data_IF_654409317294
#
_entry.id   IF_654409317294
#
_cell.length_a   1.000
_cell.length_b   1.000
_cell.length_c   1.000
_cell.angle_alpha   90.00
_cell.angle_beta   90.00
_cell.angle_gamma   90.00
#
_symmetry.space_group_name_H-M   'P 1'
#
loop_
_entity.id
_entity.type
_entity.pdbx_description
1 polymer ?
#
# COMPACT_ATOMS: atom_id res chain seq x y z
N UNK A 1 11.64 -5.05 -35.97
CA UNK A 1 12.52 -5.59 -34.62
C UNK A 1 12.30 -7.16 -34.60
N UNK A 2 12.74 -8.01 -34.44
CA UNK A 2 13.04 -9.55 -34.26
C UNK A 2 13.26 -9.62 -32.52
N UNK A 3 12.37 -10.02 -31.95
CA UNK A 3 12.11 -10.34 -30.52
C UNK A 3 13.05 -11.86 -30.25
N UNK A 4 14.43 -11.20 -28.98
CA UNK A 4 15.07 -12.80 -28.74
C UNK A 4 14.36 -13.60 -27.53
N UNK A 5 13.96 -14.77 -27.66
CA UNK A 5 13.39 -15.72 -27.17
C UNK A 5 13.72 -16.50 -26.08
N UNK A 6 15.26 -16.09 -25.53
CA UNK A 6 15.96 -17.00 -25.15
C UNK A 6 15.94 -16.54 -23.64
N UNK A 7 15.31 -15.67 -23.29
CA UNK A 7 15.62 -15.08 -21.54
C UNK A 7 14.29 -15.81 -20.75
N UNK A 8 14.60 -16.29 -19.76
CA UNK A 8 13.84 -17.55 -18.95
C UNK A 8 12.53 -16.84 -18.04
N UNK A 9 13.22 -15.31 -17.85
CA UNK A 9 12.02 -14.71 -17.39
C UNK A 9 10.64 -14.07 -18.30
N UNK A 10 10.68 -14.97 -19.56
CA UNK A 10 9.53 -13.93 -20.12
C UNK A 10 8.28 -15.25 -20.21
N UNK A 11 8.93 -16.52 -19.85
CA UNK A 11 7.06 -17.56 -20.13
C UNK A 11 5.77 -16.88 -18.93
N UNK A 12 6.66 -16.39 -17.87
CA UNK A 12 5.67 -15.66 -17.29
C UNK A 12 4.50 -14.76 -17.57
N UNK A 13 4.86 -13.88 -18.29
CA UNK A 13 4.57 -12.41 -19.50
C UNK A 13 3.54 -13.19 -20.50
N UNK A 14 4.32 -14.26 -21.03
CA UNK A 14 3.61 -14.89 -22.08
C UNK A 14 1.99 -15.39 -22.29
N UNK A 15 1.91 -16.48 -21.04
CA UNK A 15 0.30 -16.24 -20.54
C UNK A 15 -0.28 -15.40 -20.42
N UNK A 16 -0.05 -13.89 -19.71
CA UNK A 16 -0.85 -12.53 -20.36
C UNK A 16 -0.96 -12.01 -21.56
N UNK A 17 -0.54 -12.43 -22.43
CA UNK A 17 -0.56 -11.79 -23.84
C UNK A 17 -1.28 -12.63 -24.63
N UNK A 18 -1.45 -13.75 -23.87
CA UNK A 18 -2.21 -14.52 -24.89
C UNK A 18 -3.42 -14.81 -24.82
N UNK A 19 -4.73 -13.92 -24.04
CA UNK A 19 -5.80 -13.73 -24.21
C UNK A 19 -6.70 -12.47 -24.78
N UNK A 20 -5.50 -12.22 -25.89
CA UNK A 20 -6.17 -11.25 -27.14
C UNK A 20 -7.07 -12.27 -27.88
N UNK A 21 -8.46 -11.95 -27.76
CA UNK A 21 -9.32 -12.98 -28.47
C UNK A 21 -9.04 -12.36 -30.07
N UNK A 22 -9.29 -13.11 -30.31
CA UNK A 22 -8.50 -12.88 -32.34
C UNK A 22 -9.90 -11.91 -33.00
N UNK A 23 -11.24 -12.28 -32.36
CA UNK A 23 -11.91 -11.67 -32.98
C UNK A 23 -12.07 -9.83 -32.35
N UNK A 24 -11.45 -9.73 -31.56
CA UNK A 24 -11.57 -8.33 -30.57
C UNK A 24 -10.91 -7.40 -30.67
N UNK A 25 -10.31 -6.47 -31.95
CA UNK A 25 -9.13 -5.54 -31.02
C UNK A 25 -8.60 -4.78 -30.11
N UNK A 26 -9.96 -5.39 -29.11
CA UNK A 26 -9.35 -5.23 -27.18
C UNK A 26 -8.73 -6.17 -26.81
N UNK A 27 -7.61 -5.71 -25.97
CA UNK A 27 -7.10 -6.17 -25.03
C UNK A 27 -8.24 -6.16 -23.66
N UNK A 28 -9.15 -7.31 -23.68
CA UNK A 28 -9.99 -7.05 -22.33
C UNK A 28 -9.13 -8.30 -21.22
N UNK A 29 -9.14 -7.69 -20.18
CA UNK A 29 -8.96 -8.45 -19.24
C UNK A 29 -10.00 -8.47 -18.08
N UNK A 30 -9.94 -9.60 -17.28
CA UNK A 30 -11.07 -9.81 -16.70
C UNK A 30 -10.82 -9.16 -14.84
N UNK A 31 -11.77 -8.31 -14.29
CA UNK A 31 -11.32 -7.54 -13.53
C UNK A 31 -10.87 -8.03 -12.07
N UNK A 32 -11.29 -9.31 -11.71
CA UNK A 32 -10.40 -10.24 -10.37
C UNK A 32 -9.23 -10.23 -10.61
N UNK A 33 -8.50 -10.46 -11.80
CA UNK A 33 -7.15 -10.74 -12.45
C UNK A 33 -6.19 -9.03 -12.12
N UNK A 34 -7.20 -7.65 -12.64
CA UNK A 34 -6.86 -6.96 -12.35
C UNK A 34 -7.11 -6.32 -10.83
N UNK A 35 -7.71 -6.90 -9.95
CA UNK A 35 -7.60 -6.70 -8.91
C UNK A 35 -6.74 -7.27 -7.64
N UNK A 36 -6.35 -8.20 -8.19
CA UNK A 36 -5.14 -9.60 -7.87
C UNK A 36 -3.33 -8.12 -7.70
N UNK A 37 -3.80 -7.54 -9.36
CA UNK A 37 -2.86 -6.50 -9.64
C UNK A 37 -2.67 -5.73 -9.04
N UNK A 38 -3.57 -5.22 -8.48
CA UNK A 38 -3.87 -3.57 -7.43
C UNK A 38 -3.62 -3.58 -6.40
N UNK A 39 -3.71 -4.83 -5.64
CA UNK A 39 -3.91 -5.01 -4.04
C UNK A 39 -2.24 -4.92 -3.51
N UNK A 40 -1.47 -5.38 -4.51
CA UNK A 40 0.39 -4.81 -3.87
C UNK A 40 0.30 -3.21 -3.70
N UNK A 41 -0.20 -2.28 -4.51
CA UNK A 41 0.10 -1.21 -4.76
C UNK A 41 -0.82 -0.25 -3.72
N UNK A 42 -1.62 -0.93 -3.17
CA UNK A 42 -2.64 -0.33 -2.03
C UNK A 42 -2.24 -0.76 -0.78
N UNK A 43 -1.50 -1.74 -0.83
CA UNK A 43 -1.45 -1.88 0.24
C UNK A 43 -0.41 -1.46 1.39
N UNK A 44 0.65 -1.42 0.39
CA UNK A 44 1.84 -0.61 1.54
C UNK A 44 0.86 0.90 2.00
N UNK A 45 0.19 1.64 1.57
CA UNK A 45 -0.37 2.93 2.21
C UNK A 45 -1.09 2.64 3.59
N UNK A 46 -2.10 1.71 3.20
CA UNK A 46 -2.57 1.06 4.61
C UNK A 46 -2.11 0.12 5.66
N UNK A 47 -1.03 -0.87 4.99
CA UNK A 47 -0.21 -1.19 6.25
C UNK A 47 0.90 -0.12 6.54
N UNK A 48 1.28 0.74 6.24
CA UNK A 48 2.14 1.74 6.74
C UNK A 48 1.40 2.51 7.92
N UNK A 49 -0.02 3.21 7.98
CA UNK A 49 -0.65 3.92 8.79
C UNK A 49 -0.76 2.85 10.00
N UNK A 50 -1.07 2.11 9.19
CA UNK A 50 -1.67 0.96 10.49
C UNK A 50 -0.50 0.39 11.46
N UNK A 51 1.14 0.02 11.11
CA UNK A 51 2.08 -0.26 11.41
C UNK A 51 2.14 0.87 12.12
N UNK A 52 2.10 2.58 12.07
CA UNK A 52 2.51 3.29 12.90
C UNK A 52 1.60 3.77 13.83
N UNK A 53 0.36 3.44 13.93
CA UNK A 53 -0.47 2.95 14.81
C UNK A 53 -0.32 2.13 15.70
N UNK A 54 0.23 1.21 15.11
CA UNK A 54 0.69 -0.01 16.77
C UNK A 54 1.96 0.32 17.29
N UNK A 55 3.55 1.01 16.51
CA UNK A 55 4.40 1.67 17.30
C UNK A 55 3.91 2.63 18.39
N UNK A 56 2.85 3.71 17.73
CA UNK A 56 2.70 4.79 19.14
C UNK A 56 2.04 3.99 20.17
N UNK A 57 1.26 3.00 19.88
CA UNK A 57 0.34 2.05 20.65
C UNK A 57 0.85 1.21 21.82
N UNK A 58 2.17 0.71 20.75
CA UNK A 58 3.46 -0.07 21.89
C UNK A 58 4.15 1.22 23.19
N UNK A 59 4.25 2.13 22.34
CA UNK A 59 4.81 3.39 23.06
C UNK A 59 4.56 4.06 24.33
N UNK A 60 3.19 4.38 23.59
CA UNK A 60 1.83 4.43 24.72
C UNK A 60 2.37 2.93 26.00
N UNK A 61 2.05 2.20 25.63
CA UNK A 61 1.72 1.51 26.86
C UNK A 61 3.08 1.22 27.58
N UNK A 62 4.28 1.05 26.73
CA UNK A 62 5.34 1.17 27.38
C UNK A 62 5.59 2.32 27.86
N UNK A 63 5.62 4.07 28.36
CA UNK A 63 5.30 4.89 28.98
C UNK A 63 4.41 4.44 29.83
N UNK A 64 3.11 4.42 30.31
CA UNK A 64 2.40 4.16 31.07
C UNK A 64 2.39 2.96 31.81
N UNK A 65 2.89 1.40 31.40
CA UNK A 65 2.52 0.68 32.16
C UNK A 65 3.81 -0.28 31.72
N UNK A 66 5.09 0.28 32.19
CA UNK A 66 6.51 -0.55 32.05
C UNK A 66 6.54 -1.41 32.84
N UNK A 67 5.97 -2.01 34.15
CA UNK A 67 6.19 -3.44 34.55
C UNK A 67 5.29 -4.41 33.66
N UNK A 68 4.23 -4.28 33.49
CA UNK A 68 3.31 -4.98 32.60
C UNK A 68 3.93 -5.13 31.59
N UNK A 69 4.37 -4.33 30.51
CA UNK A 69 4.95 -4.71 29.54
C UNK A 69 6.27 -5.58 29.47
N UNK A 70 6.97 -4.71 30.37
CA UNK A 70 8.23 -6.04 30.41
C UNK A 70 7.81 -7.59 30.78
N UNK A 71 7.54 -7.92 31.16
CA UNK A 71 6.71 -9.69 31.36
C UNK A 71 5.89 -9.92 30.33
N UNK A 72 5.50 -9.35 29.55
CA UNK A 72 4.46 -10.12 28.19
C UNK A 72 4.79 -9.33 26.50
N UNK A 73 6.43 -9.32 26.48
CA UNK A 73 6.41 -8.59 24.78
C UNK A 73 5.93 -9.37 24.03
N UNK A 74 5.93 -10.95 24.02
CA UNK A 74 5.81 -11.79 22.81
C UNK A 74 4.16 -11.63 22.37
N UNK A 75 3.53 -11.74 23.77
CA UNK A 75 1.80 -11.66 22.96
C UNK A 75 1.05 -10.14 22.44
N UNK A 76 1.86 -9.49 22.82
CA UNK A 76 1.10 -8.17 22.30
C UNK A 76 1.61 -8.38 20.69
N UNK A 77 2.98 -8.35 20.81
CA UNK A 77 3.13 -8.76 18.65
C UNK A 77 2.14 -9.35 18.16
N UNK A 78 1.71 -10.46 18.67
CA UNK A 78 1.12 -11.59 17.72
C UNK A 78 -0.59 -11.09 17.67
N UNK A 79 -1.30 -10.37 18.61
CA UNK A 79 -2.31 -10.31 19.30
C UNK A 79 -2.36 -8.60 17.54
N UNK A 80 -0.83 -7.92 17.65
CA UNK A 80 -0.94 -6.68 16.83
C UNK A 80 -1.07 -7.02 15.08
N UNK A 81 -0.28 -8.21 14.72
CA UNK A 81 -0.27 -9.35 14.14
C UNK A 81 -1.70 -9.07 12.85
N UNK A 82 -2.33 -9.93 13.94
CA UNK A 82 -3.25 -10.75 13.69
C UNK A 82 -3.68 -9.33 13.44
N UNK A 83 -4.42 -8.41 14.25
CA UNK A 83 -5.69 -7.55 14.03
C UNK A 83 -5.44 -6.53 13.12
N UNK A 84 -3.74 -6.32 12.77
CA UNK A 84 -3.26 -5.55 11.64
C UNK A 84 -3.87 -6.23 10.32
N UNK A 85 -3.67 -7.94 10.15
CA UNK A 85 -4.27 -8.43 9.16
C UNK A 85 -5.49 -8.27 8.99
N UNK A 86 -6.50 -8.60 9.99
CA UNK A 86 -7.76 -8.14 9.86
C UNK A 86 -8.58 -6.83 9.76
N UNK A 87 -7.72 -5.97 9.81
CA UNK A 87 -8.09 -4.38 9.41
C UNK A 87 -7.86 -4.19 7.87
N UNK A 88 -6.62 -5.17 7.56
CA UNK A 88 -6.74 -4.27 6.12
C UNK A 88 -7.55 -5.50 5.68
N UNK A 89 -7.80 -6.65 5.81
CA UNK A 89 -8.51 -7.57 5.18
C UNK A 89 -9.94 -6.73 5.03
N UNK A 90 -10.49 -6.14 6.03
CA UNK A 90 -11.88 -5.51 5.92
C UNK A 90 -11.94 -4.35 4.99
N UNK A 91 -10.48 -3.48 4.83
CA UNK A 91 -10.62 -2.32 4.23
C UNK A 91 -10.09 -2.74 2.72
N UNK A 92 -10.11 -4.02 2.41
CA UNK A 92 -10.00 -4.44 1.01
C UNK A 92 -11.09 -4.70 0.90
N UNK A 93 -12.17 -5.26 1.26
CA UNK A 93 -13.21 -6.01 1.14
C UNK A 93 -14.19 -4.54 1.10
N UNK A 94 -13.97 -3.34 1.80
CA UNK A 94 -14.67 -2.35 1.90
C UNK A 94 -14.53 -1.28 0.88
N UNK A 95 -13.30 -1.17 0.08
CA UNK A 95 -12.97 -0.84 -1.45
C UNK A 95 -13.49 -1.84 -1.97
N UNK A 96 -13.83 -2.83 -2.28
CA UNK A 96 -14.23 -3.61 -3.52
C UNK A 96 -15.43 -4.38 -3.67
N UNK A 97 -16.10 -4.28 -2.61
CA UNK A 97 -16.92 -5.00 -2.24
C UNK A 97 -18.50 -4.98 -3.57
N UNK A 98 -18.46 -3.77 -3.96
CA UNK A 98 -19.42 -3.06 -4.59
C UNK A 98 -18.82 -3.59 -5.88
N UNK A 99 -17.71 -4.13 -6.54
CA UNK A 99 -16.90 -4.37 -7.80
C UNK A 99 -17.64 -5.34 -8.58
N UNK A 100 -18.29 -5.23 -9.46
CA UNK A 100 -18.52 -6.17 -10.19
C UNK A 100 -17.64 -7.13 -10.85
N UNK A 101 -16.55 -8.79 -10.12
CA UNK A 101 -15.05 -8.97 -10.59
C UNK A 101 -15.03 -9.89 -11.55
N UNK A 102 -16.64 -9.88 -12.28
CA UNK A 102 -16.55 -10.84 -13.37
C UNK A 102 -16.35 -10.21 -15.14
N UNK A 103 -16.53 -8.65 -14.72
CA UNK A 103 -16.74 -8.07 -15.97
C UNK A 103 -15.60 -7.92 -16.62
N UNK A 104 -15.55 -7.37 -17.95
CA UNK A 104 -14.21 -7.17 -18.48
C UNK A 104 -13.86 -5.48 -18.41
N UNK A 105 -12.40 -5.43 -18.23
CA UNK A 105 -12.47 -3.88 -18.30
C UNK A 105 -11.08 -3.90 -19.59
N UNK A 106 -11.17 -2.47 -19.98
CA UNK A 106 -9.75 -2.34 -21.21
C UNK A 106 -8.08 -2.05 -20.76
N UNK A 107 -8.27 -1.58 -19.32
CA UNK A 107 -6.89 -1.61 -18.98
C UNK A 107 -7.18 -1.70 -17.23
N UNK A 108 -5.82 -2.52 -16.49
CA UNK A 108 -6.20 -2.65 -14.91
C UNK A 108 -5.73 -1.74 -14.34
N UNK A 109 -5.55 -0.10 -14.92
CA UNK A 109 -5.30 0.95 -14.28
C UNK A 109 -6.87 1.66 -13.81
N UNK A 110 -7.73 1.59 -14.46
CA UNK A 110 -9.35 1.81 -14.71
C UNK A 110 -10.00 1.83 -13.17
N UNK A 111 -9.78 2.77 -12.37
CA UNK A 111 -10.81 3.03 -10.68
C UNK A 111 -12.20 3.17 -11.56
N UNK A 112 -13.21 2.21 -10.65
CA UNK A 112 -14.48 2.34 -11.17
C UNK A 112 -15.17 3.67 -10.60
N UNK A 113 -15.96 4.07 -10.88
CA UNK A 113 -17.07 5.29 -10.11
C UNK A 113 -17.42 4.85 -8.95
N UNK A 114 -17.88 3.98 -8.92
CA UNK A 114 -18.04 3.30 -7.34
C UNK A 114 -17.09 3.27 -6.28
N UNK A 115 -15.78 2.52 -6.93
CA UNK A 115 -15.05 2.65 -5.64
C UNK A 115 -13.59 3.54 -5.29
N UNK A 116 -13.56 4.56 -6.70
CA UNK A 116 -12.97 6.09 -6.24
C UNK A 116 -13.53 6.92 -5.20
N UNK A 117 -14.32 6.89 -4.86
CA UNK A 117 -15.08 7.68 -3.82
C UNK A 117 -14.29 7.03 -2.24
N UNK A 118 -14.34 5.78 -2.46
CA UNK A 118 -14.40 4.66 -1.67
C UNK A 118 -12.41 5.06 -1.43
N UNK A 119 -11.70 4.77 -2.46
CA UNK A 119 -10.25 5.01 -2.22
C UNK A 119 -9.43 6.05 -1.91
N UNK A 120 -10.54 7.32 -2.25
CA UNK A 120 -10.63 8.75 -1.51
C UNK A 120 -10.27 8.97 -0.47
N UNK A 121 -11.42 8.26 0.50
CA UNK A 121 -11.62 8.82 1.24
C UNK A 121 -10.76 7.33 2.24
N UNK A 122 -10.40 6.39 1.96
CA UNK A 122 -9.44 5.85 2.58
C UNK A 122 -8.17 6.97 2.96
N UNK A 123 -7.54 7.02 1.88
CA UNK A 123 -6.88 7.73 2.14
C UNK A 123 -6.47 9.28 2.97
N UNK A 124 -7.67 9.70 2.79
CA UNK A 124 -7.83 10.87 4.14
C UNK A 124 -8.17 10.60 5.41
N UNK A 125 -8.87 8.44 5.78
CA UNK A 125 -9.02 8.56 7.18
C UNK A 125 -7.62 8.08 7.56
N UNK A 126 -6.36 7.48 6.38
CA UNK A 126 -4.87 7.43 7.13
C UNK A 126 -4.46 8.01 7.08
N UNK A 127 -4.01 9.37 6.26
CA UNK A 127 -3.55 10.44 6.78
C UNK A 127 -4.03 11.40 8.00
N UNK A 128 -4.86 11.20 8.22
CA UNK A 128 -5.69 11.65 9.37
C UNK A 128 -5.35 10.92 10.79
N UNK A 129 -5.03 9.28 10.48
CA UNK A 129 -4.15 8.51 11.34
C UNK A 129 -3.00 8.84 11.80
N UNK A 130 -2.14 9.10 10.55
CA UNK A 130 -0.49 8.97 10.84
C UNK A 130 -0.37 10.62 11.14
N UNK A 131 -1.14 11.38 11.01
CA UNK A 131 -1.29 12.95 11.62
C UNK A 131 -1.39 12.86 13.06
N UNK A 132 -2.93 12.17 13.49
CA UNK A 132 -2.55 11.50 14.95
C UNK A 132 -1.89 10.92 15.88
N UNK A 133 -0.95 10.17 15.16
CA UNK A 133 0.05 9.47 15.75
C UNK A 133 1.12 9.97 15.97
N UNK A 134 1.70 11.06 14.61
CA UNK A 134 2.29 12.36 15.16
C UNK A 134 2.46 13.17 16.16
N UNK A 135 1.11 13.80 16.16
CA UNK A 135 0.83 14.28 16.94
C UNK A 135 0.90 13.65 18.46
N UNK A 136 0.92 12.42 19.11
CA UNK A 136 0.62 11.60 19.86
C UNK A 136 2.39 11.45 20.26
N UNK A 137 2.67 11.00 19.16
CA UNK A 137 4.21 11.14 19.52
C UNK A 137 5.13 11.90 19.75
N UNK A 138 4.93 13.46 19.52
CA UNK A 138 5.13 14.41 19.75
C UNK A 138 5.03 14.66 21.28
N UNK A 139 3.36 14.72 21.70
CA UNK A 139 3.59 14.70 23.14
C UNK A 139 3.88 13.38 23.61
N UNK A 140 4.11 12.64 23.67
CA UNK A 140 4.73 11.60 24.06
C UNK A 140 5.98 11.34 24.76
N UNK A 141 6.57 12.34 23.90
CA UNK A 141 8.32 13.01 23.61
C UNK A 141 8.55 13.88 24.94
N UNK A 142 7.19 15.16 24.89
CA UNK A 142 7.21 15.89 26.14
C UNK A 142 6.90 15.17 27.24
N UNK A 143 5.87 14.45 27.31
CA UNK A 143 5.90 13.70 28.59
C UNK A 143 7.34 12.68 29.28
N UNK A 144 7.45 12.49 28.57
CA UNK A 144 9.10 11.77 28.56
C UNK A 144 10.23 12.58 28.95
N UNK A 145 10.28 13.74 28.87
CA UNK A 145 11.14 14.63 28.40
C UNK A 145 10.78 15.51 30.18
N UNK A 146 9.62 15.42 30.68
CA UNK A 146 9.47 16.31 31.63
C UNK A 146 9.21 15.18 32.83
N UNK A 147 9.45 13.53 32.79
CA UNK A 147 9.34 13.17 33.89
C UNK A 147 11.14 12.47 33.83
N UNK A 148 11.76 12.55 32.78
CA UNK A 148 13.56 12.85 33.23
C UNK A 148 13.75 14.06 33.64
N UNK A 149 13.20 14.98 33.80
CA UNK A 149 13.71 16.57 34.38
C UNK A 149 13.45 16.41 36.07
N UNK A 150 12.19 15.66 35.97
CA UNK A 150 12.06 15.38 37.69
C UNK A 150 12.84 14.52 38.07
N UNK A 151 13.06 13.23 37.54
CA UNK A 151 14.12 11.86 38.07
C UNK A 151 15.27 12.57 38.19
N UNK A 152 15.75 13.31 37.53
CA UNK A 152 17.27 14.30 37.50
C UNK A 152 17.44 14.47 38.53
N UNK A 153 16.54 16.04 39.06
CA UNK A 153 16.49 16.55 39.91
C UNK A 153 15.75 15.96 41.34
N UNK A 154 15.48 14.44 41.28
CA UNK A 154 15.57 13.63 42.70
C UNK A 154 16.90 12.65 42.45
N UNK A 155 17.83 12.66 41.59
CA UNK A 155 18.95 11.45 41.23
C UNK A 155 20.20 13.00 41.66
N UNK A 156 19.75 13.79 41.17
CA UNK A 156 21.46 14.67 42.24
C UNK A 156 21.43 14.28 43.54
N UNK A 157 20.16 13.73 44.55
CA UNK A 157 20.18 13.26 45.80
C UNK A 157 21.28 11.84 45.82
N UNK A 158 21.42 11.09 45.04
CA UNK A 158 21.55 9.73 44.81
C UNK A 158 22.26 9.05 43.68
N UNK A 159 23.99 9.29 44.25
CA UNK A 159 24.73 8.91 43.56
C UNK A 159 25.00 7.61 42.35
N UNK A 160 24.29 6.79 42.39
CA UNK A 160 24.18 5.37 42.62
C UNK A 160 23.39 5.03 40.74
N UNK A 161 22.85 5.44 39.97
CA UNK A 161 22.08 4.95 38.86
C UNK A 161 22.64 5.33 37.50
N UNK A 162 23.86 5.10 36.96
CA UNK A 162 25.10 4.98 35.83
C UNK A 162 24.60 4.05 34.82
N UNK A 163 23.64 2.79 35.68
CA UNK A 163 23.40 1.59 34.79
C UNK A 163 22.37 2.05 33.69
N UNK A 164 21.39 2.84 33.55
CA UNK A 164 19.93 2.96 32.83
C UNK A 164 20.03 3.65 31.65
N UNK A 165 21.45 3.74 31.49
CA UNK A 165 21.52 4.93 30.19
C UNK A 165 21.77 3.76 29.17
N UNK A 166 22.17 2.60 29.12
CA UNK A 166 22.31 1.84 27.79
C UNK A 166 21.31 1.02 27.74
N UNK A 167 19.89 1.01 28.46
CA UNK A 167 18.29 0.75 28.13
C UNK A 167 18.03 1.49 26.67
N UNK A 168 18.49 2.72 26.97
CA UNK A 168 17.42 3.67 25.53
C UNK A 168 18.82 3.73 24.67
N UNK A 169 19.52 3.04 24.86
CA UNK A 169 20.83 3.00 23.62
C UNK A 169 20.15 1.73 22.85
N UNK A 170 19.36 0.92 23.09
CA UNK A 170 18.45 0.35 21.96
C UNK A 170 17.91 0.58 21.52
N UNK A 171 17.21 2.09 21.54
CA UNK A 171 16.18 2.67 20.74
C UNK A 171 16.93 3.29 19.44
N UNK A 172 17.99 2.94 19.55
CA UNK A 172 18.80 3.67 18.01
C UNK A 172 18.56 2.41 17.01
N UNK A 173 18.35 0.98 17.05
CA UNK A 173 17.99 0.14 16.42
C UNK A 173 16.87 0.57 15.88
N UNK A 174 15.92 0.96 16.21
CA UNK A 174 14.62 1.58 15.78
C UNK A 174 14.69 2.07 14.46
N UNK A 175 15.06 3.16 14.59
CA UNK A 175 15.66 4.34 13.43
C UNK A 175 16.40 3.68 12.03
N UNK A 176 17.27 2.39 12.42
CA UNK A 176 17.92 1.88 11.26
C UNK A 176 16.58 0.43 10.46
N UNK A 177 15.70 0.61 11.07
CA UNK A 177 14.52 -0.51 10.29
C UNK A 177 13.95 0.30 10.35
N UNK A 178 13.06 1.80 9.87
CA UNK A 178 12.49 2.58 9.61
C UNK A 178 13.50 3.08 8.13
N UNK A 179 14.73 3.52 8.54
CA UNK A 179 15.56 3.87 7.15
C UNK A 179 15.61 2.10 6.15
N UNK A 180 15.86 1.18 6.64
CA UNK A 180 15.69 0.20 5.71
C UNK A 180 14.42 -0.11 5.13
N UNK A 181 13.33 0.06 6.06
CA UNK A 181 11.94 0.16 5.17
C UNK A 181 11.19 0.85 3.99
N UNK A 182 12.26 2.30 4.36
CA UNK A 182 12.20 3.29 3.30
C UNK A 182 12.98 2.93 2.00
N UNK A 183 13.88 2.37 2.78
CA UNK A 183 15.23 2.29 1.12
C UNK A 183 14.53 0.95 0.58
N UNK A 184 13.65 -0.16 1.14
CA UNK A 184 12.85 -1.25 0.58
C UNK A 184 11.87 -1.11 -0.12
N UNK A 185 11.31 0.35 0.19
CA UNK A 185 10.30 0.71 -0.28
C UNK A 185 10.70 1.62 -1.74
N UNK A 186 11.37 2.62 -1.74
CA UNK A 186 12.30 2.96 -2.20
C UNK A 186 12.44 3.03 -3.71
N UNK A 187 12.78 1.51 -3.53
CA UNK A 187 13.58 0.70 -4.42
C UNK A 187 12.56 0.04 -5.13
N UNK A 188 11.59 -1.10 -4.58
CA UNK A 188 10.28 -1.64 -4.87
C UNK A 188 9.40 -0.75 -5.94
N UNK A 189 9.43 0.65 -5.12
CA UNK A 189 8.79 1.55 -5.87
C UNK A 189 9.30 1.74 -7.21
N UNK A 190 10.60 2.42 -7.32
CA UNK A 190 11.74 2.36 -8.58
C UNK A 190 11.39 1.03 -9.40
N UNK A 191 11.61 0.24 -8.95
CA UNK A 191 11.28 -1.37 -9.86
C UNK A 191 9.44 -0.99 -10.11
N UNK A 192 8.58 -0.59 -10.00
CA UNK A 192 7.28 -0.73 -10.04
C UNK A 192 7.14 0.57 -11.18
N UNK A 193 8.04 1.57 -10.86
CA UNK A 193 7.87 2.71 -11.26
C UNK A 193 8.59 2.40 -13.38
N UNK A 194 9.58 2.15 -13.08
CA UNK A 194 10.49 1.74 -14.15
C UNK A 194 10.23 0.32 -14.91
N UNK A 195 8.88 -0.81 -14.39
CA UNK A 195 8.28 -1.65 -14.79
C UNK A 195 7.17 -1.02 -15.36
N UNK A 196 6.70 0.30 -15.04
CA UNK A 196 5.53 1.09 -15.89
C UNK A 196 5.93 1.34 -17.01
N UNK A 197 7.60 2.33 -16.84
CA UNK A 197 7.53 2.94 -18.13
C UNK A 197 8.26 2.11 -19.28
N UNK A 198 8.48 1.13 -18.99
CA UNK A 198 8.64 0.03 -19.84
C UNK A 198 7.66 -0.26 -20.52
N UNK A 199 7.13 -0.99 -19.89
CA UNK A 199 5.27 -1.26 -20.54
C UNK A 199 4.50 0.06 -21.51
N UNK A 200 4.98 1.57 -20.96
CA UNK A 200 4.21 2.40 -21.64
C UNK A 200 5.58 2.68 -23.06
N UNK A 201 6.11 2.47 -23.12
CA UNK A 201 7.21 2.69 -24.24
C UNK A 201 7.10 1.29 -25.03
N UNK A 202 6.69 0.27 -24.83
CA UNK A 202 6.58 -0.74 -25.67
C UNK A 202 5.19 -1.00 -26.27
N UNK A 203 4.06 -0.22 -25.41
CA UNK A 203 2.73 0.12 -26.08
C UNK A 203 2.93 1.32 -27.27
N UNK A 204 4.28 1.73 -27.18
CA UNK A 204 4.05 3.08 -28.27
C UNK A 204 4.46 2.48 -29.47
N UNK A 205 5.56 1.53 -29.06
CA UNK A 205 6.31 0.73 -30.16
C UNK A 205 5.52 0.20 -31.66
N UNK A 206 4.89 0.86 -32.36
CA UNK A 206 4.23 0.43 -33.71
C UNK A 206 2.97 -0.89 -33.42
N UNK A 207 2.04 -0.53 -32.74
CA UNK A 207 0.78 -0.87 -33.15
C UNK A 207 0.56 -0.40 -34.58
N UNK A 208 0.65 -1.54 -36.08
CA UNK A 208 0.31 -0.88 -37.41
C UNK A 208 -0.95 -1.39 -37.45
N UNK A 209 -1.95 -0.36 -37.38
CA UNK A 209 -3.45 -0.49 -37.19
C UNK A 209 -4.16 -1.29 -38.43
N UNK A 210 -3.27 -1.57 -39.02
CA UNK A 210 -3.67 -1.90 -40.89
C UNK A 210 -4.57 -3.21 -40.80
N UNK A 211 -4.67 -3.57 -39.78
CA UNK A 211 -6.15 -4.93 -40.09
C UNK A 211 -7.00 -5.06 -38.71
N UNK A 212 -7.64 -4.21 -38.19
CA UNK A 212 -8.57 -3.80 -37.75
C UNK A 212 -10.12 -3.20 -39.04
N UNK A 213 -10.99 -3.60 -39.21
CA UNK A 213 -11.50 -2.82 -40.27
C UNK A 213 -12.45 -1.59 -39.62
N UNK A 214 -11.98 -0.52 -40.05
CA UNK A 214 -12.75 0.75 -39.86
C UNK A 214 -14.13 1.22 -39.88
N UNK A 215 -14.59 -0.23 -40.45
CA UNK A 215 -15.94 0.07 -40.45
C UNK A 215 -17.21 -0.33 -38.79
N UNK A 216 -16.86 -0.77 -38.00
CA UNK A 216 -17.19 -1.52 -37.13
C UNK A 216 -17.47 -0.47 -36.09
N UNK A 217 -16.58 -0.01 -35.97
CA UNK A 217 -16.35 1.24 -35.00
C UNK A 217 -17.35 2.20 -34.66
N UNK A 218 -17.66 3.02 -36.05
CA UNK A 218 -18.55 3.66 -35.97
C UNK A 218 -20.42 3.19 -36.29
N UNK A 219 -20.34 1.79 -35.92
CA UNK A 219 -22.04 1.47 -36.09
C UNK A 219 -21.97 1.37 -33.51
N UNK A 220 -20.96 0.84 -33.30
CA UNK A 220 -21.10 0.86 -31.57
C UNK A 220 -21.01 2.05 -31.17
N UNK A 221 -20.47 3.18 -31.71
CA UNK A 221 -20.61 4.73 -30.99
C UNK A 221 -21.74 5.24 -31.34
N UNK A 222 -22.26 4.70 -32.81
CA UNK A 222 -24.16 5.03 -33.05
C UNK A 222 -24.91 4.68 -32.03
N UNK A 223 -24.91 3.26 -31.70
CA UNK A 223 -25.49 2.65 -30.56
C UNK A 223 -25.47 3.33 -28.95
N UNK A 224 -24.09 3.56 -28.51
CA UNK A 224 -24.01 3.98 -27.24
C UNK A 224 -24.57 5.81 -27.66
N UNK A 225 -24.56 6.52 -28.24
CA UNK A 225 -25.56 7.55 -28.40
C UNK A 225 -26.69 7.52 -28.22
N UNK A 226 -27.39 6.32 -28.98
CA UNK A 226 -28.83 6.12 -29.01
C UNK A 226 -29.21 5.61 -27.44
N UNK A 227 -28.60 5.34 -26.73
CA UNK A 227 -28.95 4.92 -25.53
C UNK A 227 -28.87 5.90 -24.09
N UNK A 228 -28.05 7.33 -24.80
CA UNK A 228 -27.67 8.26 -23.78
C UNK A 228 -28.74 9.49 -24.00
N UNK A 229 -29.62 9.73 -25.12
CA UNK A 229 -29.97 10.55 -25.77
C UNK A 229 -32.14 10.01 -25.66
N UNK A 230 -31.99 8.99 -25.26
CA UNK A 230 -33.43 7.91 -24.74
C UNK A 230 -34.05 9.18 -23.63
N UNK A 231 -33.70 9.75 -22.39
CA UNK A 231 -33.99 10.50 -21.54
C UNK A 231 -34.19 11.81 -21.49
#
# INVERSE_FOLDING_TARGET
MHFDFTKPYSTIFFQYAYHISPFECRAVIIRWKCLFLRIPGFSPIICFSLLHLFIFLERCCATFFLKTYENAPKRYGYAAVALLLSIFGLWVYYIFHDEDLFRYNPYCGATSPTSAPRILNTYYVMLGLDAGCTIGDFWLLWLSKKRMNLRNAFATSSKKRMNLRNAFATSSVEGAHVIVTIYTFATLYLLWFLHQRIYHQRSQGTFNPKVCPQNEADVYFKMFNSQITGY
#
